data_IF_290897987542
#
_entry.id   IF_290897987542
#
_cell.length_a   1.000
_cell.length_b   1.000
_cell.length_c   1.000
_cell.angle_alpha   90.00
_cell.angle_beta   90.00
_cell.angle_gamma   90.00
#
_symmetry.space_group_name_H-M   'P 1'
#
loop_
_entity.id
_entity.type
_entity.pdbx_description
1 polymer ?
#
# COMPACT_ATOMS: atom_id res chain seq x y z
N UNK A 1 14.82 -6.77 1.24
CA UNK A 1 14.44 -7.93 1.81
C UNK A 1 16.70 -8.81 1.03
N UNK A 2 16.18 -8.68 -0.08
CA UNK A 2 16.73 -9.70 -0.65
C UNK A 2 18.32 -9.19 -0.78
N UNK A 3 18.90 -8.09 -1.04
CA UNK A 3 20.11 -7.51 -0.65
C UNK A 3 21.27 -7.91 0.74
N UNK A 4 20.14 -7.75 1.60
CA UNK A 4 20.56 -8.29 3.17
C UNK A 4 20.66 -9.77 2.99
N UNK A 5 19.82 -10.43 2.29
CA UNK A 5 20.10 -12.02 2.51
C UNK A 5 21.09 -12.54 1.85
N UNK A 6 21.12 -12.36 0.50
CA UNK A 6 21.45 -12.91 -0.56
C UNK A 6 23.08 -12.10 -1.08
N UNK A 7 22.89 -11.12 -1.03
CA UNK A 7 24.13 -10.20 -1.33
C UNK A 7 25.12 -9.42 0.29
N UNK A 8 24.85 -9.54 1.48
CA UNK A 8 25.19 -9.49 2.80
C UNK A 8 25.03 -7.77 3.22
N UNK A 9 24.34 -7.01 2.28
CA UNK A 9 24.13 -5.86 2.75
C UNK A 9 23.12 -5.46 3.44
N UNK A 10 23.75 -5.14 4.64
CA UNK A 10 22.73 -5.28 5.88
C UNK A 10 22.07 -4.03 6.40
N UNK A 11 22.46 -2.83 6.05
CA UNK A 11 21.98 -1.69 5.65
C UNK A 11 22.40 -0.92 4.23
N UNK A 12 21.33 -0.84 3.24
CA UNK A 12 21.38 0.35 1.80
C UNK A 12 22.00 1.38 2.31
N UNK A 13 21.37 2.58 3.09
CA UNK A 13 21.56 3.70 3.37
C UNK A 13 23.10 4.35 3.86
N UNK A 14 23.55 3.30 4.06
CA UNK A 14 25.26 3.11 4.57
C UNK A 14 26.35 3.22 3.55
N UNK A 15 26.03 2.51 2.84
CA UNK A 15 26.74 2.42 1.71
C UNK A 15 26.41 3.55 0.65
N UNK A 16 24.82 3.58 0.11
CA UNK A 16 24.59 4.58 -1.02
C UNK A 16 24.10 5.87 -0.31
N UNK A 17 24.84 6.16 1.01
CA UNK A 17 24.58 7.25 1.18
C UNK A 17 22.24 7.95 1.26
N UNK A 18 21.83 6.82 0.76
CA UNK A 18 20.18 7.72 0.36
C UNK A 18 19.68 6.08 1.08
N UNK A 19 18.25 6.21 1.25
CA UNK A 19 17.33 5.02 1.46
C UNK A 19 16.78 4.47 0.08
N UNK A 20 16.48 3.43 -0.07
CA UNK A 20 15.48 2.60 -1.71
C UNK A 20 15.00 3.31 -1.65
N UNK A 21 14.08 3.81 -1.56
CA UNK A 21 12.86 4.14 -2.04
C UNK A 21 13.33 6.01 -2.62
N UNK A 22 14.13 6.58 -2.11
CA UNK A 22 14.93 7.98 -2.84
C UNK A 22 15.79 7.16 -3.93
N UNK A 23 16.15 6.54 -4.22
CA UNK A 23 17.12 5.73 -5.19
C UNK A 23 16.45 5.18 -6.06
N UNK A 24 15.55 4.91 -6.07
CA UNK A 24 14.05 4.27 -6.87
C UNK A 24 13.55 6.11 -7.54
N UNK A 25 13.00 6.64 -6.85
CA UNK A 25 12.63 8.08 -7.50
C UNK A 25 13.90 8.82 -8.11
N UNK A 26 14.84 8.80 -8.20
CA UNK A 26 16.14 9.73 -8.63
C UNK A 26 15.86 8.75 -9.84
N UNK A 27 16.25 7.12 -9.94
CA UNK A 27 15.91 6.46 -10.77
C UNK A 27 14.41 6.89 -11.74
N UNK A 28 13.41 7.23 -11.43
CA UNK A 28 12.50 7.46 -12.17
C UNK A 28 11.50 5.93 -12.23
N UNK A 29 11.66 5.25 -11.03
CA UNK A 29 11.22 3.83 -11.34
C UNK A 29 10.43 3.52 -10.06
N UNK A 30 10.14 4.84 -9.29
CA UNK A 30 9.38 4.65 -8.42
C UNK A 30 7.63 4.57 -8.55
N UNK A 31 7.13 3.60 -7.56
CA UNK A 31 5.75 3.46 -7.87
C UNK A 31 5.04 4.49 -8.03
N UNK A 32 4.02 4.60 -8.18
CA UNK A 32 3.09 5.51 -8.34
C UNK A 32 2.10 5.86 -6.84
N UNK A 33 1.67 4.53 -6.28
CA UNK A 33 1.06 4.67 -4.99
C UNK A 33 2.17 4.06 -3.99
N UNK A 34 1.87 5.16 -2.80
CA UNK A 34 3.10 4.11 -1.69
C UNK A 34 2.33 2.90 -1.37
N UNK A 35 4.01 2.35 -1.02
CA UNK A 35 3.43 0.10 -1.18
C UNK A 35 2.62 0.02 -0.02
N UNK A 36 2.90 0.65 1.40
CA UNK A 36 1.65 0.33 2.31
C UNK A 36 0.37 0.66 2.20
N UNK A 37 0.18 1.75 1.30
CA UNK A 37 -1.19 1.56 1.16
C UNK A 37 -1.69 1.25 -0.06
N UNK A 38 -0.82 0.64 -0.71
CA UNK A 38 -0.85 -0.50 -1.91
C UNK A 38 -0.98 -1.78 -1.38
N UNK A 39 -0.58 -2.39 -0.34
CA UNK A 39 -0.79 -3.57 0.57
C UNK A 39 -1.78 -3.56 1.17
N UNK A 40 -2.25 -2.60 1.55
CA UNK A 40 -3.67 -2.60 2.53
C UNK A 40 -5.32 -2.26 1.15
N UNK A 41 -4.97 -1.92 0.38
CA UNK A 41 -6.07 -1.62 -0.58
C UNK A 41 -5.62 -3.20 -1.20
N UNK A 42 -5.36 -4.01 -1.49
CA UNK A 42 -4.75 -5.26 -1.89
C UNK A 42 -5.22 -6.17 -0.55
N UNK A 43 -5.30 -5.79 0.53
CA UNK A 43 -6.02 -6.79 1.87
C UNK A 43 -7.53 -6.90 1.86
N UNK A 44 -7.99 -5.53 1.28
CA UNK A 44 -9.18 -5.00 1.42
C UNK A 44 -9.75 -5.45 0.31
N UNK A 45 -9.60 -5.85 -0.93
CA UNK A 45 -10.21 -6.59 -2.15
C UNK A 45 -10.10 -7.51 -1.92
N UNK A 46 -8.95 -8.61 -1.25
CA UNK A 46 -8.94 -9.87 -0.85
C UNK A 46 -10.04 -10.12 0.34
N UNK A 47 -10.46 -9.35 0.74
CA UNK A 47 -11.59 -9.51 2.01
C UNK A 47 -12.94 -9.41 1.54
N UNK A 48 -12.84 -8.41 0.78
CA UNK A 48 -14.38 -8.08 0.01
C UNK A 48 -14.82 -9.41 -0.99
N UNK A 49 -13.57 -9.90 -1.76
CA UNK A 49 -13.86 -10.76 -2.33
C UNK A 49 -14.28 -12.19 -1.52
N UNK A 50 -13.96 -12.41 -0.71
CA UNK A 50 -14.11 -13.76 0.31
C UNK A 50 -15.81 -13.54 0.94
N UNK A 51 -15.98 -12.36 1.41
CA UNK A 51 -17.29 -11.66 1.81
C UNK A 51 -18.12 -12.02 0.68
N UNK A 52 -17.78 -11.63 -0.35
CA UNK A 52 -18.52 -12.15 -1.91
C UNK A 52 -19.55 -13.40 -1.85
N UNK A 53 -18.73 -14.24 -1.15
CA UNK A 53 -18.99 -16.02 -1.03
C UNK A 53 -19.71 -16.48 0.47
N UNK A 54 -18.89 -15.23 1.36
CA UNK A 54 -19.15 -15.80 2.93
C UNK A 54 -19.59 -14.73 3.65
N UNK A 55 -21.16 -14.35 3.17
CA UNK A 55 -21.99 -12.98 3.49
C UNK A 55 -22.23 -13.26 4.99
N UNK A 56 -22.21 -14.13 5.36
CA UNK A 56 -22.44 -14.44 7.25
C UNK A 56 -20.93 -14.78 8.03
N UNK A 57 -20.19 -13.80 7.64
CA UNK A 57 -18.96 -14.18 8.07
C UNK A 57 -18.65 -12.73 8.89
N UNK A 58 -19.29 -12.36 10.37
CA UNK A 58 -19.06 -10.76 10.99
C UNK A 58 -17.54 -10.45 11.08
N UNK A 59 -16.77 -11.06 11.35
CA UNK A 59 -15.40 -11.13 11.91
C UNK A 59 -14.52 -10.58 10.40
N UNK A 60 -14.80 -11.21 9.54
CA UNK A 60 -14.35 -10.43 7.95
C UNK A 60 -14.91 -8.99 7.92
N UNK A 61 -15.75 -9.16 8.09
CA UNK A 61 -16.27 -7.70 7.69
C UNK A 61 -16.27 -7.04 9.17
N UNK A 62 -15.91 -7.00 10.32
CA UNK A 62 -15.16 -5.90 11.20
C UNK A 62 -14.04 -5.83 10.95
N UNK A 63 -13.32 -6.97 10.21
CA UNK A 63 -11.66 -6.43 9.63
C UNK A 63 -12.11 -5.70 8.23
N UNK A 64 -12.70 -6.09 7.90
CA UNK A 64 -12.83 -5.03 6.46
C UNK A 64 -12.89 -3.52 6.85
N UNK A 65 -14.03 -2.96 7.82
CA UNK A 65 -14.13 -2.07 8.20
C UNK A 65 -12.76 -1.17 8.63
N UNK A 66 -11.86 -1.99 9.59
CA UNK A 66 -10.69 -1.64 10.07
C UNK A 66 -9.38 -1.43 9.33
N UNK A 67 -9.47 -2.05 8.33
CA UNK A 67 -8.72 -1.98 6.76
C UNK A 67 -9.04 -0.40 6.09
N UNK A 68 -10.58 -0.66 5.82
CA UNK A 68 -10.69 0.49 5.27
C UNK A 68 -10.40 2.14 6.05
N UNK A 69 -10.88 1.79 7.72
CA UNK A 69 -10.28 3.39 8.16
C UNK A 69 -8.89 3.34 7.90
N UNK A 70 -7.60 2.75 8.15
CA UNK A 70 -6.68 2.51 8.47
C UNK A 70 -6.21 3.42 6.37
N UNK A 71 -6.68 2.66 5.54
CA UNK A 71 -6.47 3.40 4.36
C UNK A 71 -7.23 5.19 4.16
N UNK A 72 -8.31 4.89 4.56
CA UNK A 72 -8.34 6.59 4.40
C UNK A 72 -7.39 7.65 5.28
N UNK A 73 -6.77 6.61 6.76
CA UNK A 73 -5.93 7.44 7.39
C UNK A 73 -4.75 7.95 6.52
N UNK A 74 -3.78 6.96 6.12
CA UNK A 74 -3.24 6.14 5.25
C UNK A 74 -3.22 8.04 3.91
N UNK A 75 -4.43 7.69 3.18
CA UNK A 75 -4.47 8.49 2.08
C UNK A 75 -4.95 10.09 2.23
N UNK A 76 -5.17 10.26 3.80
CA UNK A 76 -5.33 11.75 4.12
C UNK A 76 -3.87 11.72 4.57
N UNK A 77 -3.16 11.39 5.08
CA UNK A 77 -1.20 11.47 5.59
C UNK A 77 -0.62 12.11 4.01
N UNK A 78 -0.64 11.10 3.06
CA UNK A 78 -0.32 11.11 1.65
C UNK A 78 -0.62 12.18 1.04
N UNK A 79 -2.21 12.54 0.80
CA UNK A 79 -2.13 13.68 0.11
C UNK A 79 -1.75 15.62 0.80
N UNK A 80 -1.53 15.50 2.34
CA UNK A 80 -0.85 16.18 3.18
C UNK A 80 0.54 16.63 2.69
N UNK A 81 1.02 15.47 2.39
CA UNK A 81 2.66 15.39 1.65
C UNK A 81 2.71 15.61 0.45
N UNK A 82 1.67 15.50 -0.40
CA UNK A 82 1.80 16.05 -2.06
C UNK A 82 2.41 14.68 -2.83
N UNK A 83 2.23 13.44 -1.75
CA UNK A 83 2.27 12.42 -2.81
C UNK A 83 1.44 11.58 -3.17
N UNK A 84 0.34 11.83 -3.06
CA UNK A 84 -1.05 11.64 -3.46
C UNK A 84 -1.60 13.10 -4.36
N UNK A 85 -2.24 12.49 -5.33
CA UNK A 85 -3.43 14.08 -5.64
C UNK A 85 -4.24 14.21 -4.69
N UNK A 86 -4.73 15.79 -4.64
CA UNK A 86 -5.45 16.04 -3.85
C UNK A 86 -7.14 14.93 -4.22
N UNK A 87 -7.47 15.20 -5.04
CA UNK A 87 -8.55 14.06 -5.52
C UNK A 87 -8.70 12.69 -5.84
N UNK A 88 -7.56 11.98 -5.16
CA UNK A 88 -7.42 10.68 -4.64
C UNK A 88 -8.70 10.21 -3.89
N UNK A 89 -9.25 9.33 -4.35
CA UNK A 89 -10.44 9.10 -3.60
C UNK A 89 -10.18 7.18 -3.34
N UNK A 90 -9.86 6.32 -2.40
CA UNK A 90 -10.14 5.22 -2.67
C UNK A 90 -11.53 4.81 -2.82
N UNK A 91 -11.51 3.70 -3.66
CA UNK A 91 -13.19 3.32 -3.60
C UNK A 91 -13.28 1.57 -4.12
N UNK A 92 -14.40 1.21 -3.30
CA UNK A 92 -14.22 -0.14 -3.33
C UNK A 92 -14.24 -0.96 -4.13
N UNK A 93 -15.65 -0.35 -5.57
CA UNK A 93 -15.14 -0.52 -6.73
C UNK A 93 -14.61 -0.65 -7.72
N UNK A 94 -13.71 0.15 -7.83
CA UNK A 94 -12.23 0.54 -8.91
C UNK A 94 -11.10 0.09 -7.92
N UNK A 95 -11.08 -0.34 -6.79
CA UNK A 95 -9.98 -0.97 -5.78
C UNK A 95 -9.08 -2.00 -6.51
N UNK A 96 -10.06 -3.07 -7.23
CA UNK A 96 -9.10 -3.76 -7.84
C UNK A 96 -8.21 -3.67 -8.99
N UNK A 97 -8.89 -2.19 -9.65
CA UNK A 97 -8.23 -1.87 -10.84
C UNK A 97 -6.84 -1.36 -10.51
N UNK A 98 -6.69 -0.81 -9.67
CA UNK A 98 -6.16 -0.07 -8.73
C UNK A 98 -4.94 -0.93 -8.69
N UNK A 99 -4.76 -2.27 -8.25
CA UNK A 99 -3.67 -3.63 -7.88
C UNK A 99 -3.55 -4.33 -9.42
N UNK A 100 -4.23 -4.28 -9.94
CA UNK A 100 -3.96 -5.03 -11.32
C UNK A 100 -2.53 -4.55 -12.09
#
# INVERSE_FOLDING_TARGET
VILRDSHGVAQVRWLAGNKILRILKSKGLAPSIPEDLYQLVKKAVAIRKHLGRNRKDKDSKFRLILVESRIHRLARYYKTCRVLPPNWKYDSATASTLIA
#
